data_IF_337361106271
#
_entry.id   IF_337361106271
#
_cell.length_a   1.000
_cell.length_b   1.000
_cell.length_c   1.000
_cell.angle_alpha   90.00
_cell.angle_beta   90.00
_cell.angle_gamma   90.00
#
_symmetry.space_group_name_H-M   'P 1'
#
loop_
_entity.id
_entity.type
_entity.pdbx_description
1 polymer ?
#
# COMPACT_ATOMS: atom_id res chain seq x y z
N UNK A 1 12.92 -4.91 0.86
CA UNK A 1 11.59 -5.08 1.86
C UNK A 1 11.05 -4.53 0.69
N UNK A 2 10.91 -3.41 0.24
CA UNK A 2 9.81 -2.25 -0.24
C UNK A 2 9.24 -3.30 -1.86
N UNK A 3 10.64 -4.24 -2.37
CA UNK A 3 10.07 -4.92 -3.61
C UNK A 3 8.99 -6.03 -3.23
N UNK A 4 8.80 -6.46 -1.96
CA UNK A 4 8.29 -7.62 -1.75
C UNK A 4 6.57 -7.13 -1.41
N UNK A 5 7.00 -6.02 -0.86
CA UNK A 5 5.31 -5.45 -0.10
C UNK A 5 4.86 -5.00 -1.44
N UNK A 6 5.52 -4.41 -2.64
CA UNK A 6 4.60 -4.18 -4.00
C UNK A 6 4.15 -5.35 -4.44
N UNK A 7 4.80 -6.49 -5.02
CA UNK A 7 4.38 -7.78 -4.96
C UNK A 7 3.75 -8.46 -4.22
N UNK A 8 3.87 -8.13 -3.02
CA UNK A 8 2.15 -8.29 -1.83
C UNK A 8 0.72 -7.77 -2.50
N UNK A 9 1.02 -6.68 -2.54
CA UNK A 9 -0.21 -5.35 -2.32
C UNK A 9 -0.76 -5.71 -4.09
N UNK A 10 0.34 -5.68 -5.21
CA UNK A 10 -0.39 -6.47 -6.31
C UNK A 10 -1.24 -7.89 -6.35
N UNK A 11 -0.65 -8.47 -5.96
CA UNK A 11 -0.94 -9.72 -5.26
C UNK A 11 -2.58 -10.32 -4.47
N UNK A 12 -2.45 -9.26 -3.11
CA UNK A 12 -3.59 -9.14 -1.80
C UNK A 12 -4.69 -8.00 -2.39
N UNK A 13 -4.05 -7.17 -2.93
CA UNK A 13 -4.80 -5.65 -3.00
C UNK A 13 -5.24 -5.14 -1.81
N UNK A 14 -4.66 -5.33 -0.38
CA UNK A 14 -4.56 -4.83 0.89
C UNK A 14 -3.54 -4.78 1.47
N UNK A 15 -2.56 -3.98 1.78
CA UNK A 15 -1.48 -3.84 2.34
C UNK A 15 -1.59 -3.28 4.17
N UNK A 16 -1.66 -3.69 4.70
CA UNK A 16 -1.58 -3.81 6.19
C UNK A 16 0.03 -3.14 6.97
N UNK A 17 0.01 -1.47 7.10
CA UNK A 17 0.93 -0.60 7.65
C UNK A 17 1.06 -0.50 9.19
N UNK A 18 1.12 -1.55 10.14
CA UNK A 18 1.05 -1.45 11.62
C UNK A 18 1.47 0.05 12.22
N UNK A 19 0.55 0.28 13.14
CA UNK A 19 0.46 1.94 13.62
C UNK A 19 0.24 3.00 12.82
N UNK A 20 0.00 2.91 11.47
CA UNK A 20 0.32 3.61 10.15
C UNK A 20 -1.17 3.43 9.38
N UNK A 21 -1.52 2.68 8.87
CA UNK A 21 -2.98 2.49 7.98
C UNK A 21 -2.70 0.97 7.07
N UNK A 22 -3.77 1.31 6.60
CA UNK A 22 -4.20 -0.03 5.45
C UNK A 22 -3.97 0.73 3.92
N UNK A 23 -3.36 0.52 3.06
CA UNK A 23 -2.78 1.00 1.70
C UNK A 23 -3.85 0.06 0.74
N UNK A 24 -4.85 0.18 0.00
CA UNK A 24 -5.79 -0.89 -0.29
C UNK A 24 -5.46 -0.82 -1.94
N UNK A 25 -5.93 -1.52 -2.88
CA UNK A 25 -5.56 -1.68 -4.30
C UNK A 25 -7.37 -2.04 -5.01
N UNK A 26 -8.23 -1.16 -4.84
CA UNK A 26 -9.34 -1.17 -5.20
C UNK A 26 -9.40 -1.55 -6.99
N UNK A 27 -9.82 -2.20 -7.41
CA UNK A 27 -10.49 -1.78 -8.77
C UNK A 27 -11.46 -1.09 -9.35
N UNK A 28 -11.16 -0.52 -9.87
CA UNK A 28 -12.89 0.43 -10.57
C UNK A 28 -13.11 -0.59 -11.75
N UNK A 29 -14.55 -0.74 -11.86
CA UNK A 29 -14.63 -1.43 -13.49
C UNK A 29 -15.09 -0.40 -14.63
N UNK A 30 -15.30 -0.59 -15.60
CA UNK A 30 -15.30 -0.24 -17.00
C UNK A 30 -16.53 0.58 -16.69
N UNK A 31 -16.85 2.17 -17.38
CA UNK A 31 -17.70 2.96 -16.57
C UNK A 31 -18.53 3.57 -18.06
N UNK A 32 -19.32 3.89 -18.50
CA UNK A 32 -20.00 4.44 -19.32
C UNK A 32 -20.30 5.83 -18.88
N UNK A 33 -19.25 6.78 -20.09
CA UNK A 33 -19.09 7.71 -19.46
C UNK A 33 -20.28 8.44 -20.90
N UNK A 34 -21.24 9.19 -20.14
CA UNK A 34 -22.00 9.37 -21.18
C UNK A 34 -22.01 10.69 -21.85
N UNK A 35 -21.48 11.86 -21.43
CA UNK A 35 -20.77 12.54 -21.71
C UNK A 35 -19.98 12.40 -23.19
N UNK A 36 -18.63 11.72 -22.87
CA UNK A 36 -18.08 11.29 -24.05
C UNK A 36 -18.82 10.31 -25.03
N UNK A 37 -19.74 9.69 -24.40
CA UNK A 37 -20.15 8.22 -25.09
C UNK A 37 -19.80 6.99 -25.16
N UNK A 38 -18.52 7.07 -24.31
CA UNK A 38 -17.22 5.90 -24.44
C UNK A 38 -17.35 5.06 -23.09
N UNK A 39 -16.36 4.02 -23.57
CA UNK A 39 -16.64 3.31 -22.47
C UNK A 39 -15.05 3.24 -21.85
N UNK A 40 -14.98 3.92 -20.69
CA UNK A 40 -13.79 4.25 -19.66
C UNK A 40 -13.33 2.94 -19.48
N UNK A 41 -12.05 2.91 -19.66
CA UNK A 41 -11.28 1.09 -19.00
C UNK A 41 -11.36 1.28 -17.66
N UNK A 42 -11.46 -0.25 -16.90
CA UNK A 42 -11.35 -0.42 -15.75
C UNK A 42 -10.10 0.23 -15.14
N UNK A 43 -10.31 1.05 -14.12
CA UNK A 43 -9.21 1.55 -13.26
C UNK A 43 -8.60 1.20 -12.00
N UNK A 44 -7.15 1.16 -12.00
CA UNK A 44 -6.94 0.73 -10.19
C UNK A 44 -6.66 2.12 -9.53
N UNK A 45 -7.77 2.23 -8.72
CA UNK A 45 -7.50 3.25 -7.96
C UNK A 45 -6.89 2.33 -6.30
N UNK A 46 -5.78 3.67 -5.95
CA UNK A 46 -5.60 3.38 -4.54
C UNK A 46 -5.88 4.16 -3.86
N UNK A 47 -6.17 3.73 -2.35
CA UNK A 47 -7.06 4.41 -1.21
C UNK A 47 -6.23 4.36 -0.16
N UNK A 48 -5.90 5.32 0.89
CA UNK A 48 -5.26 4.52 2.03
C UNK A 48 -6.16 4.93 2.99
N UNK A 49 -6.23 3.94 4.38
CA UNK A 49 -7.19 4.72 5.49
C UNK A 49 -6.10 4.25 6.48
N UNK A 50 -6.30 5.41 7.78
CA UNK A 50 -5.38 5.30 8.51
C UNK A 50 -6.14 4.14 9.54
N UNK A 51 -5.50 3.44 10.45
CA UNK A 51 -5.92 2.69 10.87
C UNK A 51 -6.43 2.88 12.41
N UNK A 52 -7.42 3.22 12.85
CA UNK A 52 -8.25 2.99 14.42
C UNK A 52 -8.34 1.90 14.97
N UNK A 53 -8.35 2.02 16.69
CA UNK A 53 -8.64 0.69 16.95
C UNK A 53 -9.74 -0.26 16.47
N UNK A 54 -10.44 0.07 15.81
CA UNK A 54 -11.27 -0.62 15.49
C UNK A 54 -11.50 -1.00 14.12
N UNK A 55 -10.23 -0.62 13.52
CA UNK A 55 -9.93 -1.42 12.13
C UNK A 55 -8.63 -2.03 11.97
N UNK A 56 -8.02 -2.86 13.01
CA UNK A 56 -7.09 -3.20 12.69
C UNK A 56 -7.22 -4.92 11.82
N UNK A 57 -6.44 -4.54 10.63
CA UNK A 57 -6.39 -5.87 9.88
C UNK A 57 -5.34 -6.71 9.80
N UNK A 58 -5.03 -7.72 10.25
CA UNK A 58 -4.29 -8.63 10.18
C UNK A 58 -2.98 -8.70 9.36
N UNK A 59 -1.80 -8.40 9.75
CA UNK A 59 -0.39 -9.02 9.40
C UNK A 59 0.04 -10.26 8.98
N UNK A 60 -0.89 -11.70 9.16
CA UNK A 60 -0.69 -12.42 9.23
C UNK A 60 0.10 -13.02 7.28
N UNK A 61 -1.04 -12.88 6.66
CA UNK A 61 -1.01 -12.59 5.11
C UNK A 61 0.44 -11.69 4.56
N UNK A 62 0.72 -11.14 5.25
CA UNK A 62 2.23 -9.90 4.67
C UNK A 62 2.92 -11.47 5.34
N UNK A 63 3.41 -11.53 6.81
CA UNK A 63 4.16 -11.97 7.16
C UNK A 63 4.24 -13.50 6.74
N UNK A 64 3.73 -14.64 6.26
CA UNK A 64 3.38 -15.66 5.71
C UNK A 64 4.10 -15.85 4.20
N UNK A 65 3.80 -14.27 3.73
CA UNK A 65 4.08 -14.38 2.31
C UNK A 65 5.76 -13.49 2.01
N UNK A 66 6.21 -12.99 3.39
CA UNK A 66 7.67 -12.54 3.31
C UNK A 66 8.13 -13.81 3.74
N UNK A 67 7.57 -14.53 4.41
CA UNK A 67 8.75 -16.01 5.61
C UNK A 67 8.56 -17.19 3.69
N UNK A 68 7.63 -17.01 3.26
CA UNK A 68 7.75 -17.64 1.87
C UNK A 68 8.78 -17.17 0.81
N UNK A 69 8.77 -15.75 0.44
CA UNK A 69 9.65 -15.37 -0.62
C UNK A 69 10.96 -15.25 0.03
N UNK A 70 11.10 -15.34 1.25
CA UNK A 70 13.19 -15.00 2.00
C UNK A 70 13.34 -16.35 2.17
N UNK A 71 12.58 -18.13 2.16
CA UNK A 71 12.49 -19.04 2.32
C UNK A 71 13.09 -19.05 3.95
N UNK A 72 12.59 -17.97 4.93
CA UNK A 72 12.77 -17.82 6.02
C UNK A 72 11.87 -18.41 7.50
N UNK A 73 11.38 -18.57 8.14
CA UNK A 73 10.12 -18.52 9.19
C UNK A 73 9.93 -17.45 9.14
N UNK A 74 8.60 -17.93 9.64
CA UNK A 74 7.52 -16.68 9.97
C UNK A 74 8.01 -15.65 10.89
N UNK A 75 8.59 -16.07 11.83
CA UNK A 75 9.15 -15.58 13.48
C UNK A 75 10.49 -14.44 12.70
N UNK A 76 11.26 -14.74 12.00
CA UNK A 76 11.91 -14.23 11.58
C UNK A 76 11.34 -12.79 10.18
N UNK A 77 10.26 -13.49 9.39
CA UNK A 77 9.63 -13.10 8.87
C UNK A 77 8.84 -11.41 9.62
N UNK A 78 7.94 -11.91 10.52
CA UNK A 78 7.33 -11.21 11.64
C UNK A 78 8.64 -10.05 11.82
N UNK A 79 9.42 -10.73 12.89
CA UNK A 79 10.68 -9.51 12.94
C UNK A 79 10.99 -8.46 12.06
N UNK A 80 10.98 -9.19 10.57
CA UNK A 80 11.80 -8.05 9.58
C UNK A 80 10.54 -7.20 9.37
N UNK A 81 9.70 -7.63 9.05
CA UNK A 81 8.37 -6.75 8.99
C UNK A 81 8.41 -5.87 9.45
N UNK A 82 8.23 -5.93 10.95
CA UNK A 82 7.55 -5.29 12.30
C UNK A 82 8.87 -4.26 12.44
N UNK A 83 10.18 -4.80 12.35
CA UNK A 83 11.23 -2.98 11.90
C UNK A 83 11.23 -2.56 10.85
N UNK A 84 10.36 -2.94 9.98
CA UNK A 84 9.76 -1.96 8.35
C UNK A 84 9.26 -1.20 8.85
N UNK A 85 8.23 -1.91 9.72
CA UNK A 85 6.80 -0.65 9.60
C UNK A 85 7.48 -0.19 11.22
N UNK A 86 8.01 -0.36 11.96
CA UNK A 86 8.27 0.34 12.81
C UNK A 86 9.13 1.94 12.50
N UNK A 87 10.18 1.38 11.64
CA UNK A 87 10.84 2.54 11.30
C UNK A 87 10.22 3.69 10.72
N UNK A 88 9.28 2.90 9.66
CA UNK A 88 8.48 3.48 8.54
C UNK A 88 7.36 4.70 9.62
N UNK A 89 6.94 4.63 10.47
CA UNK A 89 6.10 4.61 11.50
C UNK A 89 6.87 6.00 12.30
N UNK A 90 8.39 6.04 12.92
CA UNK A 90 8.82 6.86 13.01
C UNK A 90 9.59 7.75 12.11
N UNK A 91 9.89 7.52 10.74
CA UNK A 91 9.70 8.80 10.16
C UNK A 91 8.69 9.31 9.77
N UNK A 92 7.45 9.05 9.44
CA UNK A 92 6.29 9.68 9.36
C UNK A 92 5.85 10.31 10.68
N UNK A 93 5.94 10.24 11.97
CA UNK A 93 6.21 10.80 13.13
C UNK A 93 7.32 11.75 12.97
N UNK A 94 8.36 12.01 12.46
CA UNK A 94 9.14 13.24 12.14
C UNK A 94 9.28 14.22 11.24
N UNK A 95 7.88 13.79 10.36
CA UNK A 95 7.71 14.20 9.31
C UNK A 95 8.14 14.30 8.02
N UNK A 96 9.22 13.31 8.22
CA UNK A 96 9.80 12.35 6.87
C UNK A 96 8.32 12.01 5.69
N UNK A 97 8.96 11.72 5.02
CA UNK A 97 8.18 11.14 3.50
C UNK A 97 8.69 9.52 3.25
N UNK A 98 7.65 8.83 3.25
CA UNK A 98 7.81 7.17 2.77
C UNK A 98 7.27 6.71 1.86
N UNK A 99 8.51 6.47 1.10
CA UNK A 99 8.15 6.08 -0.61
C UNK A 99 7.72 4.60 -0.09
N UNK A 100 6.31 4.16 -0.67
CA UNK A 100 5.82 2.70 -0.83
C UNK A 100 5.87 2.24 -2.27
N UNK A 101 7.41 1.75 -2.60
CA UNK A 101 7.64 1.34 -3.68
C UNK A 101 7.23 2.06 -4.99
N UNK A 102 6.67 1.57 -5.95
CA UNK A 102 6.15 2.33 -6.84
C UNK A 102 4.52 3.27 -7.68
N UNK A 103 4.13 3.04 -5.50
CA UNK A 103 2.19 3.22 -5.81
C UNK A 103 2.25 4.82 -5.31
N UNK A 104 3.27 4.99 -4.35
CA UNK A 104 3.02 6.35 -3.92
C UNK A 104 4.11 6.86 -2.24
N UNK A 105 3.79 7.54 -1.93
CA UNK A 105 4.16 8.42 -0.92
C UNK A 105 3.66 8.28 0.63
N UNK A 106 3.97 8.31 1.22
CA UNK A 106 3.69 7.95 2.72
C UNK A 106 3.58 10.17 3.28
N UNK A 107 2.70 10.75 3.77
CA UNK A 107 3.61 11.87 4.25
C UNK A 107 2.48 12.64 5.51
N UNK A 108 3.19 13.06 6.61
CA UNK A 108 2.24 13.71 7.15
C UNK A 108 1.92 15.07 6.82
N UNK A 109 0.74 15.05 7.22
CA UNK A 109 0.01 16.42 6.28
C UNK A 109 -1.07 17.17 7.47
N UNK A 110 -0.71 17.75 8.06
CA UNK A 110 -2.23 18.49 9.36
C UNK A 110 -2.12 17.17 10.62
N UNK A 111 -0.83 16.75 11.10
CA UNK A 111 -1.01 15.39 11.78
C UNK A 111 -1.92 14.65 11.62
N UNK A 112 -2.40 14.09 10.30
CA UNK A 112 -2.71 12.95 9.40
C UNK A 112 -1.94 12.37 8.90
N UNK A 113 -2.14 10.88 8.63
CA UNK A 113 -1.31 10.34 7.61
C UNK A 113 -1.75 10.50 6.25
N UNK A 114 -1.12 10.86 4.91
CA UNK A 114 -1.93 11.07 3.92
C UNK A 114 -1.09 10.06 2.94
N UNK A 115 -1.93 9.28 1.86
CA UNK A 115 -1.13 8.63 1.10
C UNK A 115 -1.17 9.71 -0.60
N UNK A 116 -0.08 9.70 -1.06
CA UNK A 116 0.02 10.86 -2.45
C UNK A 116 0.41 9.69 -3.01
N UNK A 117 -0.41 9.61 -3.76
CA UNK A 117 -0.41 8.36 -5.50
C UNK A 117 0.75 8.93 -5.83
N UNK A 118 1.69 8.01 -6.85
CA UNK A 118 2.51 8.65 -7.68
C UNK A 118 2.11 7.87 -8.56
N UNK A 119 1.79 9.28 -9.68
CA UNK A 119 1.29 8.97 -11.55
C UNK A 119 2.39 7.91 -11.70
N UNK A 120 1.74 6.71 -11.43
CA UNK A 120 2.44 5.83 -12.88
C UNK A 120 1.93 6.40 -14.16
N UNK A 121 3.10 6.92 -15.37
CA UNK A 121 2.68 6.75 -16.09
C UNK A 121 2.83 5.79 -16.36
N UNK A 122 1.85 5.05 -16.64
CA UNK A 122 1.03 4.49 -17.86
C UNK A 122 1.73 4.76 -18.89
N UNK A 123 2.55 4.06 -19.82
CA UNK A 123 2.90 4.08 -21.22
C UNK A 123 1.75 3.72 -21.77
N UNK A 124 0.61 4.66 -22.09
CA UNK A 124 0.20 4.52 -23.10
C UNK A 124 0.92 5.31 -24.91
N UNK A 125 1.52 4.29 -24.92
CA UNK A 125 1.94 4.38 -26.07
C UNK A 125 1.36 3.76 -26.89
N UNK A 126 1.19 4.72 -28.28
CA UNK A 126 -0.18 4.16 -29.47
C UNK A 126 -0.44 3.38 -29.72
#
# INVERSE_FOLDING_TARGET
>A
MNALLNEFLLSHQELPLHAVGVLRVASQPAQYDVTERAFVPPTAALSFEQLTADNAVSMQPLVRFVAQQLQSTEEEAFEKVMLWQNDTAQLLQQGDAVTIGAFGTLQQHDGQIVFLPQRCKQALSP
#
